data_IF_415480481651
#
_entry.id   IF_415480481651
#
_cell.length_a   1.000
_cell.length_b   1.000
_cell.length_c   1.000
_cell.angle_alpha   90.00
_cell.angle_beta   90.00
_cell.angle_gamma   90.00
#
_symmetry.space_group_name_H-M   'P 1'
#
loop_
_entity.id
_entity.type
_entity.pdbx_description
1 polymer ?
#
# COMPACT_ATOMS: atom_id res chain seq x y z
N UNK A 1 18.97 5.17 -60.22
CA UNK A 1 17.92 4.96 -59.48
C UNK A 1 18.44 3.87 -58.36
N UNK A 2 19.56 3.26 -58.17
CA UNK A 2 20.33 2.87 -57.27
C UNK A 2 21.00 3.66 -55.90
N UNK A 3 20.81 5.60 -56.08
CA UNK A 3 21.35 6.33 -55.27
C UNK A 3 20.19 6.45 -54.36
N UNK A 4 18.90 6.56 -54.41
CA UNK A 4 17.84 6.83 -53.75
C UNK A 4 17.12 5.84 -53.12
N UNK A 5 17.58 4.43 -53.57
CA UNK A 5 17.29 3.08 -52.62
C UNK A 5 18.65 3.38 -51.59
N UNK A 6 19.77 3.17 -51.57
CA UNK A 6 20.54 3.91 -50.76
C UNK A 6 20.10 5.02 -49.56
N UNK A 7 19.61 6.02 -50.41
CA UNK A 7 19.13 7.32 -49.31
C UNK A 7 17.96 7.12 -48.65
N UNK A 8 16.92 6.15 -49.09
CA UNK A 8 15.90 5.98 -47.87
C UNK A 8 16.59 4.28 -47.17
N UNK A 9 17.50 3.80 -47.08
CA UNK A 9 17.84 2.60 -46.00
C UNK A 9 18.61 3.50 -45.28
N UNK A 10 18.76 4.76 -45.43
CA UNK A 10 19.79 5.84 -44.58
C UNK A 10 18.79 6.40 -43.46
N UNK A 11 18.01 6.77 -44.71
CA UNK A 11 16.91 7.44 -43.55
C UNK A 11 16.14 6.64 -42.22
N UNK A 12 15.90 4.63 -43.13
CA UNK A 12 15.13 4.31 -41.58
C UNK A 12 16.27 4.17 -41.27
N UNK A 13 17.52 3.71 -41.22
CA UNK A 13 18.11 3.74 -39.96
C UNK A 13 18.73 4.77 -38.66
N UNK A 14 17.80 5.94 -39.66
CA UNK A 14 18.35 7.15 -38.46
C UNK A 14 16.83 7.50 -37.82
N UNK A 15 15.75 7.07 -38.10
CA UNK A 15 14.51 6.53 -37.69
C UNK A 15 14.35 5.98 -36.96
N UNK A 16 15.15 4.75 -37.05
CA UNK A 16 15.15 3.29 -36.03
C UNK A 16 16.14 3.97 -34.52
N UNK A 17 17.57 4.89 -34.97
CA UNK A 17 18.26 5.54 -33.94
C UNK A 17 17.49 6.37 -33.16
N UNK A 18 16.36 7.57 -33.71
CA UNK A 18 15.90 8.38 -33.00
C UNK A 18 14.61 7.90 -32.19
N UNK A 19 14.48 6.47 -32.71
CA UNK A 19 13.40 6.04 -32.08
C UNK A 19 13.69 5.15 -30.58
N UNK A 20 15.03 4.73 -30.67
CA UNK A 20 15.96 4.39 -29.63
C UNK A 20 15.93 4.90 -28.62
N UNK A 21 16.51 6.45 -28.76
CA UNK A 21 16.53 7.63 -28.13
C UNK A 21 15.34 8.32 -27.90
N UNK A 22 14.20 7.95 -28.21
CA UNK A 22 13.38 8.54 -27.53
C UNK A 22 12.45 7.43 -26.63
N UNK A 23 12.61 6.37 -27.06
CA UNK A 23 12.51 4.83 -26.04
C UNK A 23 12.79 5.24 -24.15
N UNK A 24 14.48 5.37 -24.66
CA UNK A 24 15.51 5.56 -23.41
C UNK A 24 14.92 6.99 -22.96
N UNK A 25 14.79 7.70 -23.71
CA UNK A 25 14.77 9.63 -22.83
C UNK A 25 13.57 9.66 -22.18
N UNK A 26 12.39 9.01 -22.68
CA UNK A 26 10.61 9.18 -22.44
C UNK A 26 10.52 8.26 -21.81
N UNK A 27 10.49 6.83 -21.85
CA UNK A 27 10.47 5.44 -21.26
C UNK A 27 11.31 5.31 -19.86
N UNK A 28 12.21 5.29 -20.08
CA UNK A 28 13.16 4.64 -18.66
C UNK A 28 12.97 6.17 -17.50
N UNK A 29 12.91 7.41 -17.23
CA UNK A 29 12.78 8.18 -16.20
C UNK A 29 11.02 7.99 -16.08
N UNK A 30 10.18 7.05 -16.45
CA UNK A 30 9.02 7.01 -16.56
C UNK A 30 8.54 5.23 -15.74
N UNK A 31 9.96 4.55 -15.66
CA UNK A 31 10.41 3.62 -14.68
C UNK A 31 11.45 3.56 -13.74
N UNK A 32 10.80 3.51 -12.56
CA UNK A 32 11.36 4.28 -11.41
C UNK A 32 11.90 5.21 -10.92
N UNK A 33 11.20 6.09 -10.95
CA UNK A 33 11.38 7.50 -9.84
C UNK A 33 10.68 7.23 -8.54
N UNK A 34 11.44 6.48 -7.83
CA UNK A 34 11.06 6.28 -6.87
C UNK A 34 11.74 7.44 -5.37
N UNK A 35 11.05 8.62 -5.33
CA UNK A 35 11.43 9.77 -4.62
C UNK A 35 11.38 9.27 -3.21
N UNK A 36 12.42 8.55 -2.85
CA UNK A 36 12.20 8.83 -1.00
C UNK A 36 12.59 10.17 -0.77
N UNK A 37 11.46 11.08 -0.48
CA UNK A 37 11.79 12.01 0.43
C UNK A 37 11.51 11.88 2.05
N UNK A 38 12.95 10.71 2.28
CA UNK A 38 13.20 10.88 3.89
C UNK A 38 13.16 11.98 4.21
N UNK A 39 12.04 12.85 5.14
CA UNK A 39 12.19 13.83 5.57
C UNK A 39 12.51 13.37 7.76
N UNK A 40 13.68 12.69 7.50
CA UNK A 40 14.30 12.30 9.16
C UNK A 40 15.14 12.36 9.46
N UNK A 41 15.44 12.67 10.59
CA UNK A 41 16.60 13.10 11.53
C UNK A 41 17.13 11.90 11.79
N UNK A 42 17.97 11.60 11.59
CA UNK A 42 19.23 10.35 12.17
C UNK A 42 19.81 11.03 13.35
N UNK A 43 19.05 9.35 14.53
CA UNK A 43 19.53 10.08 16.11
C UNK A 43 20.79 9.11 16.66
N UNK A 44 20.76 8.18 15.60
CA UNK A 44 22.64 7.43 16.06
C UNK A 44 22.60 7.20 14.95
N UNK A 45 23.68 7.98 14.32
CA UNK A 45 24.77 7.34 13.44
C UNK A 45 26.10 7.12 14.55
N UNK A 46 26.15 5.65 15.22
CA UNK A 46 27.62 5.97 15.55
C UNK A 46 27.92 4.52 15.32
N UNK A 47 29.50 4.75 14.79
CA UNK A 47 30.55 4.05 14.41
C UNK A 47 30.16 2.67 15.05
N UNK A 48 29.94 1.45 15.17
CA UNK A 48 29.83 -0.04 16.25
C UNK A 48 28.19 -0.52 16.26
N UNK A 49 27.04 0.71 15.72
CA UNK A 49 26.43 0.42 16.31
C UNK A 49 25.78 -0.87 15.16
N UNK A 50 24.93 -1.38 15.48
CA UNK A 50 24.15 -2.92 14.83
C UNK A 50 22.63 -2.32 13.70
N UNK A 51 21.98 -1.46 14.33
CA UNK A 51 20.96 -0.50 12.95
C UNK A 51 21.23 0.81 13.44
N UNK A 52 20.44 1.23 12.71
CA UNK A 52 19.90 3.05 11.78
C UNK A 52 18.79 3.23 12.54
N UNK A 53 18.14 3.87 13.49
CA UNK A 53 17.23 4.57 13.81
C UNK A 53 16.62 5.94 13.40
N UNK A 54 15.76 6.12 12.88
CA UNK A 54 15.47 7.72 12.32
C UNK A 54 14.20 7.62 12.80
N UNK A 55 13.60 9.27 13.27
CA UNK A 55 12.44 9.96 14.02
C UNK A 55 11.66 10.65 12.37
N UNK A 56 10.54 10.26 12.50
CA UNK A 56 9.52 11.13 11.84
C UNK A 56 9.44 10.49 10.40
N UNK A 57 9.81 9.60 9.81
CA UNK A 57 9.93 8.84 8.37
C UNK A 57 8.66 8.85 7.42
N UNK A 58 8.53 9.15 6.43
CA UNK A 58 7.71 9.24 5.37
C UNK A 58 8.28 8.55 4.59
N UNK A 59 7.64 7.49 4.13
CA UNK A 59 8.13 6.98 2.98
C UNK A 59 6.60 6.65 1.65
N UNK A 60 7.03 7.72 0.52
CA UNK A 60 6.05 8.08 -0.24
C UNK A 60 6.38 7.20 -1.84
N UNK A 61 5.89 6.31 -2.25
CA UNK A 61 6.10 5.54 -3.49
C UNK A 61 4.92 5.41 -4.11
N UNK A 62 4.93 5.23 -5.60
CA UNK A 62 4.22 4.45 -6.36
C UNK A 62 4.05 3.45 -7.29
N UNK A 63 2.97 2.55 -6.77
CA UNK A 63 3.38 0.74 -7.34
C UNK A 63 3.74 0.76 -8.96
N UNK A 64 3.68 -0.44 -9.45
CA UNK A 64 3.70 -0.70 -11.22
C UNK A 64 2.45 -0.62 -11.17
N UNK A 65 1.18 -0.39 -11.08
CA UNK A 65 0.21 0.03 -11.64
C UNK A 65 -0.46 1.46 -11.05
N UNK A 66 0.31 2.17 -10.82
CA UNK A 66 -0.04 3.77 -10.61
C UNK A 66 -0.44 4.10 -9.02
N UNK A 67 -0.27 3.04 -8.37
CA UNK A 67 -0.82 3.42 -6.74
C UNK A 67 -0.20 4.08 -6.28
N UNK A 68 -0.50 5.31 -5.44
CA UNK A 68 0.06 6.15 -4.98
C UNK A 68 0.40 5.85 -3.49
N UNK A 69 0.99 5.84 -2.61
CA UNK A 69 1.42 5.06 -1.00
C UNK A 69 1.86 6.03 -0.35
N UNK A 70 1.29 6.09 1.17
CA UNK A 70 2.46 6.94 2.05
C UNK A 70 2.45 6.21 3.50
N UNK A 71 3.67 6.29 3.33
CA UNK A 71 3.71 4.72 4.81
C UNK A 71 4.90 5.86 5.73
N UNK A 72 4.13 5.94 6.93
CA UNK A 72 4.93 6.82 7.98
C UNK A 72 5.03 6.54 9.06
N UNK A 73 6.45 6.85 10.22
CA UNK A 73 6.03 5.96 11.49
C UNK A 73 6.80 7.50 12.25
N UNK A 74 6.33 7.04 13.58
CA UNK A 74 7.37 8.06 14.36
C UNK A 74 9.02 7.39 14.72
N UNK A 75 8.78 6.25 14.15
CA UNK A 75 10.37 5.38 14.51
C UNK A 75 10.45 4.44 13.41
N UNK A 76 11.64 4.08 12.92
CA UNK A 76 12.10 3.28 12.05
C UNK A 76 13.40 3.27 12.26
N UNK A 77 13.62 1.70 12.32
CA UNK A 77 14.84 0.93 12.42
C UNK A 77 15.33 0.31 11.19
N UNK A 78 15.86 0.08 10.82
CA UNK A 78 17.23 -0.69 9.89
C UNK A 78 18.17 -1.21 10.33
N UNK A 79 18.24 -2.62 10.21
CA UNK A 79 19.09 -3.37 10.45
C UNK A 79 20.49 -3.58 9.51
N UNK A 80 21.35 -3.25 9.98
CA UNK A 80 22.89 -3.14 8.94
C UNK A 80 22.84 -4.41 8.02
N UNK A 81 22.95 -5.78 8.71
CA UNK A 81 22.37 -6.76 8.04
C UNK A 81 21.22 -7.35 7.43
N UNK A 82 20.30 -7.03 7.49
CA UNK A 82 18.98 -6.66 6.71
C UNK A 82 18.35 -5.63 6.53
N UNK A 83 19.01 -4.79 5.25
CA UNK A 83 18.73 -3.18 5.36
C UNK A 83 17.22 -3.76 3.99
N UNK A 84 16.41 -4.52 3.66
CA UNK A 84 15.44 -4.63 3.00
C UNK A 84 14.26 -4.52 3.89
N UNK A 85 14.09 -4.98 5.05
CA UNK A 85 13.36 -5.06 6.16
C UNK A 85 13.37 -3.53 7.33
N UNK A 86 12.56 -3.06 7.41
CA UNK A 86 12.27 -1.56 8.21
C UNK A 86 11.39 -2.17 9.27
N UNK A 87 11.58 -1.83 10.79
CA UNK A 87 10.70 -1.86 11.53
C UNK A 87 10.08 -1.09 12.04
N UNK A 88 8.89 -0.45 11.66
CA UNK A 88 8.25 0.63 11.95
C UNK A 88 7.15 0.27 13.71
N UNK A 89 7.59 1.61 14.03
CA UNK A 89 6.72 2.03 15.42
C UNK A 89 5.44 3.20 15.44
N UNK A 90 4.28 3.17 15.83
CA UNK A 90 3.06 3.78 15.40
C UNK A 90 3.25 4.21 14.16
N UNK A 91 2.53 3.54 13.21
CA UNK A 91 3.20 3.53 11.70
C UNK A 91 1.55 4.23 11.31
N UNK A 92 1.17 4.87 10.40
CA UNK A 92 0.08 5.82 9.59
C UNK A 92 0.26 5.90 8.07
N UNK A 93 -0.30 5.08 7.21
CA UNK A 93 -0.12 4.44 6.09
C UNK A 93 -1.36 4.98 5.38
N UNK A 94 -1.42 5.66 3.89
CA UNK A 94 -2.35 6.43 3.16
C UNK A 94 -2.00 5.63 1.71
N UNK A 95 -2.91 5.02 1.22
CA UNK A 95 -2.73 4.36 -0.38
C UNK A 95 -4.07 4.47 -1.27
N UNK A 96 -3.83 5.44 -1.81
CA UNK A 96 -4.55 6.00 -2.97
C UNK A 96 -5.31 5.15 -4.28
N UNK A 97 -6.02 4.25 -4.23
CA UNK A 97 -6.80 3.91 -4.99
C UNK A 97 -6.82 4.33 -6.65
N UNK A 98 -6.93 3.60 -7.45
CA UNK A 98 -7.17 3.87 -8.53
C UNK A 98 -8.58 5.13 -8.70
N UNK A 99 -9.29 4.58 -8.26
CA UNK A 99 -10.71 5.58 -8.31
C UNK A 99 -10.66 6.85 -7.58
N UNK A 100 -9.54 7.34 -6.59
CA UNK A 100 -8.82 8.63 -5.78
C UNK A 100 -9.23 8.11 -4.66
N UNK A 101 -9.91 6.86 -4.04
CA UNK A 101 -10.14 6.94 -2.72
C UNK A 101 -9.22 6.84 -1.86
N UNK A 102 -8.89 6.55 -0.43
CA UNK A 102 -7.74 6.02 -0.05
C UNK A 102 -8.56 5.12 1.10
N UNK A 103 -7.66 4.05 1.53
CA UNK A 103 -7.57 3.43 2.64
C UNK A 103 -6.59 4.38 3.25
N UNK A 104 -7.01 4.16 4.49
CA UNK A 104 -5.96 4.56 5.65
C UNK A 104 -5.62 3.26 6.55
N UNK A 105 -4.35 2.94 7.23
CA UNK A 105 -4.11 2.24 7.57
C UNK A 105 -2.87 2.36 9.09
N UNK A 106 -3.65 2.02 10.12
CA UNK A 106 -2.96 2.85 11.05
C UNK A 106 -2.53 1.13 12.23
N UNK A 107 -1.35 1.27 13.04
CA UNK A 107 -1.26 0.03 13.69
C UNK A 107 0.67 0.89 14.98
N UNK A 108 0.30 -0.02 15.69
CA UNK A 108 1.56 0.36 17.08
C UNK A 108 2.80 -0.40 16.10
N UNK A 109 2.79 -1.20 15.35
CA UNK A 109 3.97 -1.68 14.57
C UNK A 109 3.84 -1.87 13.78
N UNK A 110 5.09 -2.05 12.44
CA UNK A 110 4.76 -2.52 11.49
C UNK A 110 6.18 -3.00 10.96
N UNK A 111 6.24 -3.95 9.96
CA UNK A 111 7.31 -4.19 9.15
C UNK A 111 7.46 -4.09 7.79
N UNK A 112 8.29 -3.29 7.42
CA UNK A 112 8.13 -2.69 5.76
C UNK A 112 9.33 -3.50 4.99
N UNK A 113 8.67 -4.43 3.49
CA UNK A 113 9.66 -5.04 2.99
C UNK A 113 9.74 -4.10 1.92
N UNK A 114 11.04 -3.74 1.77
CA UNK A 114 11.09 -2.56 0.40
C UNK A 114 11.18 -3.22 -0.24
N UNK A 115 11.64 -4.69 -1.09
CA UNK A 115 11.77 -5.21 -1.98
C UNK A 115 10.55 -5.34 -2.72
N UNK A 116 9.51 -6.18 -1.81
CA UNK A 116 8.50 -5.87 -2.39
C UNK A 116 7.06 -4.89 -2.12
N UNK A 117 7.81 -3.89 -1.82
CA UNK A 117 6.43 -2.72 -0.57
C UNK A 117 5.33 -3.60 -0.02
N UNK A 118 5.76 -4.84 0.38
CA UNK A 118 4.43 -5.37 1.51
C UNK A 118 4.76 -4.60 2.52
N UNK A 119 3.77 -4.83 3.48
CA UNK A 119 3.63 -4.24 4.60
C UNK A 119 2.59 -5.39 5.88
N UNK A 120 3.62 -5.71 6.89
CA UNK A 120 3.08 -6.25 8.06
C UNK A 120 2.28 -5.03 8.97
N UNK A 121 1.37 -5.21 9.72
CA UNK A 121 1.05 -3.98 10.67
C UNK A 121 0.67 -5.29 12.48
N UNK A 122 0.58 -4.92 12.99
CA UNK A 122 0.64 -5.43 14.10
C UNK A 122 0.52 -4.37 15.48
N UNK A 123 -0.94 -5.15 16.16
CA UNK A 123 -1.09 -4.14 17.43
C UNK A 123 -2.17 -2.94 17.12
N UNK A 124 -3.43 -3.11 17.42
CA UNK A 124 -4.07 -2.36 17.39
C UNK A 124 -4.26 -1.50 16.13
N UNK A 125 -4.57 -3.09 15.04
CA UNK A 125 -4.54 -2.44 13.17
C UNK A 125 -5.76 -1.40 13.18
N UNK A 126 -5.62 -0.61 13.08
CA UNK A 126 -7.07 -0.22 12.07
C UNK A 126 -7.01 0.61 10.63
N UNK A 127 -8.21 0.00 10.41
CA UNK A 127 -7.89 0.02 8.42
C UNK A 127 -9.04 1.09 8.22
N UNK A 128 -9.74 2.19 7.91
CA UNK A 128 -10.30 2.98 7.39
C UNK A 128 -10.71 3.26 6.05
N UNK A 129 -11.83 3.31 5.85
CA UNK A 129 -12.28 3.49 4.48
C UNK A 129 -13.18 4.33 4.25
N UNK A 130 -13.92 5.58 3.72
CA UNK A 130 -15.18 5.81 3.31
C UNK A 130 -16.44 6.13 4.13
N UNK A 131 -16.49 4.25 3.76
CA UNK A 131 -17.74 3.60 3.87
C UNK A 131 -17.98 2.69 4.96
N UNK A 132 -16.60 2.12 5.88
CA UNK A 132 -16.38 1.67 6.44
C UNK A 132 -15.20 1.79 7.38
N UNK A 133 -14.89 1.18 8.81
CA UNK A 133 -13.75 0.73 9.48
C UNK A 133 -13.54 -0.82 10.22
N UNK A 134 -12.48 -1.03 9.73
CA UNK A 134 -12.14 -2.71 10.34
C UNK A 134 -10.94 -2.63 11.34
N UNK A 135 -11.21 -2.77 12.75
CA UNK A 135 -10.09 -3.14 13.38
C UNK A 135 -9.87 -4.85 14.08
N UNK A 136 -8.33 -4.45 14.15
CA UNK A 136 -7.79 -6.28 14.18
C UNK A 136 -6.55 -6.69 15.48
N UNK A 137 -6.12 -7.05 15.44
CA UNK A 137 -4.66 -7.56 16.02
C UNK A 137 -3.57 -7.18 14.71
N UNK A 138 -3.73 -7.82 13.65
CA UNK A 138 -3.01 -7.77 12.56
C UNK A 138 -3.69 -7.74 11.07
N UNK A 139 -2.53 -7.14 10.57
CA UNK A 139 -2.83 -6.89 9.18
C UNK A 139 -1.90 -6.77 7.88
N UNK A 140 -1.88 -7.61 6.83
CA UNK A 140 -0.56 -7.83 6.15
C UNK A 140 -1.43 -7.26 4.60
N UNK A 141 -0.58 -6.31 3.99
CA UNK A 141 -0.86 -5.82 2.68
C UNK A 141 0.04 -6.46 1.77
N UNK A 142 -0.20 -7.00 0.45
CA UNK A 142 0.31 -7.78 0.16
C UNK A 142 0.55 -6.79 -1.30
N UNK A 143 1.09 -6.28 -2.20
CA UNK A 143 1.34 -5.16 -2.68
C UNK A 143 0.88 -5.93 -4.76
N UNK A 144 1.82 -6.95 -4.35
CA UNK A 144 1.57 -7.69 -5.73
C UNK A 144 0.29 -8.21 -6.21
N UNK A 145 -0.15 -8.83 -4.89
CA UNK A 145 -1.83 -9.67 -5.06
C UNK A 145 -2.90 -8.59 -4.92
N UNK A 146 -2.35 -7.30 -4.37
CA UNK A 146 -3.57 -5.96 -4.26
C UNK A 146 -4.70 -6.68 -2.93
N UNK A 147 -3.58 -7.52 -2.08
CA UNK A 147 -5.03 -7.94 -0.96
C UNK A 147 -4.81 -7.52 0.14
N UNK A 148 -5.40 -6.81 1.25
CA UNK A 148 -4.88 -6.96 2.50
C UNK A 148 -5.65 -8.13 3.55
N UNK A 149 -4.47 -8.52 4.23
CA UNK A 149 -5.73 -9.76 4.92
C UNK A 149 -5.41 -9.32 6.58
N UNK A 150 -6.40 -9.30 7.08
CA UNK A 150 -6.77 -8.77 8.41
C UNK A 150 -7.13 -10.21 9.15
N UNK A 151 -6.21 -10.01 10.31
CA UNK A 151 -6.61 -11.48 10.73
C UNK A 151 -6.55 -11.25 12.78
N UNK A 152 -6.98 -12.06 13.66
CA UNK A 152 -7.02 -11.54 15.02
C UNK A 152 -7.88 -10.46 15.62
N UNK A 153 -9.02 -11.11 16.49
CA UNK A 153 -10.18 -10.27 16.93
C UNK A 153 -10.90 -8.92 16.06
N UNK A 154 -10.89 -10.01 14.88
CA UNK A 154 -11.53 -8.94 13.53
C UNK A 154 -12.42 -8.25 13.48
N UNK A 155 -13.38 -7.20 13.39
CA UNK A 155 -14.23 -6.44 13.79
C UNK A 155 -14.19 -4.83 12.73
N UNK A 156 -15.81 -5.49 11.88
CA UNK A 156 -15.61 -4.67 10.48
C UNK A 156 -17.36 -4.04 10.86
N UNK A 157 -17.01 -3.09 11.12
CA UNK A 157 -18.29 -1.79 10.79
C UNK A 157 -18.41 -1.36 9.48
N UNK A 158 -19.35 -1.37 9.10
CA UNK A 158 -19.62 -0.80 7.62
C UNK A 158 -20.75 0.43 7.91
N UNK A 159 -21.04 1.50 7.69
CA UNK A 159 -22.04 2.74 7.28
C UNK A 159 -22.65 2.84 5.97
N UNK A 160 -23.65 2.52 5.73
CA UNK A 160 -24.41 2.68 4.53
C UNK A 160 -25.47 3.81 4.63
N UNK A 161 -25.61 4.95 3.57
CA UNK A 161 -26.39 6.15 3.69
C UNK A 161 -27.06 5.96 2.28
N UNK A 162 -28.84 5.70 2.64
CA UNK A 162 -29.54 6.23 1.70
C UNK A 162 -29.63 7.00 1.04
N UNK A 163 -29.18 7.16 -0.41
CA UNK A 163 -29.07 8.62 -1.23
C UNK A 163 -30.40 9.01 -1.21
N UNK A 164 -31.85 8.64 -1.12
CA UNK A 164 -32.61 9.30 -1.12
C UNK A 164 -33.33 9.88 -0.17
N UNK A 165 -33.62 9.16 1.06
CA UNK A 165 -33.88 9.25 2.63
C UNK A 165 -32.67 10.26 3.59
N UNK A 166 -31.70 9.85 3.48
CA UNK A 166 -30.38 10.37 3.93
C UNK A 166 -30.81 9.41 5.17
N UNK A 167 -31.23 8.11 5.13
CA UNK A 167 -30.99 7.72 6.92
C UNK A 167 -29.79 6.75 6.30
N UNK A 168 -29.28 6.59 7.84
CA UNK A 168 -28.03 6.04 7.87
C UNK A 168 -28.63 4.42 8.40
N UNK A 169 -27.49 3.33 7.97
CA UNK A 169 -27.94 1.95 8.28
C UNK A 169 -25.87 1.71 8.94
N UNK A 170 -25.87 1.27 9.98
CA UNK A 170 -25.02 0.59 10.55
C UNK A 170 -25.05 -1.09 10.69
N UNK A 171 -23.90 -1.43 10.26
CA UNK A 171 -23.80 -3.33 10.37
C UNK A 171 -22.69 -3.48 11.27
N UNK A 172 -22.15 -4.34 11.86
CA UNK A 172 -21.11 -4.61 12.41
C UNK A 172 -20.52 -6.62 12.28
N UNK A 173 -19.96 -6.97 11.91
CA UNK A 173 -19.11 -8.39 11.40
C UNK A 173 -17.95 -8.68 12.28
N UNK A 174 -18.23 -9.29 13.23
CA UNK A 174 -17.11 -10.11 13.79
C UNK A 174 -16.86 -11.39 13.19
N UNK A 175 -15.37 -11.75 12.79
CA UNK A 175 -14.70 -13.03 11.43
C UNK A 175 -13.54 -12.87 12.00
N UNK A 176 -13.14 -14.20 11.77
CA UNK A 176 -11.66 -14.47 11.66
C UNK A 176 -10.98 -14.31 11.04
N UNK A 177 -10.93 -13.74 9.75
CA UNK A 177 -9.98 -13.28 8.64
C UNK A 177 -11.13 -12.59 8.20
N UNK A 178 -10.90 -11.20 7.24
CA UNK A 178 -11.34 -10.59 6.43
C UNK A 178 -10.30 -10.04 5.54
N UNK A 179 -10.53 -10.49 4.14
CA UNK A 179 -9.59 -10.11 2.79
C UNK A 179 -9.89 -9.34 2.13
N UNK A 180 -9.42 -7.99 1.80
CA UNK A 180 -9.74 -6.79 1.33
C UNK A 180 -8.68 -6.98 0.00
N UNK A 181 -9.66 -6.89 -1.13
CA UNK A 181 -9.12 -6.92 -2.25
C UNK A 181 -9.27 -5.38 -2.98
N UNK A 182 -8.01 -4.65 -2.93
CA UNK A 182 -7.92 -3.05 -2.96
C UNK A 182 -8.22 -3.10 -4.61
N UNK A 183 -8.47 -3.72 -5.38
CA UNK A 183 -8.01 -3.34 -6.97
C UNK A 183 -9.71 -3.81 -7.69
N UNK A 184 -10.29 -5.23 -7.28
CA UNK A 184 -12.13 -5.37 -7.16
C UNK A 184 -12.45 -4.42 -6.62
N UNK A 185 -12.09 -4.01 -5.14
CA UNK A 185 -12.85 -3.33 -3.78
C UNK A 185 -13.91 -4.55 -3.43
N UNK A 186 -13.49 -5.41 -3.18
CA UNK A 186 -14.49 -6.56 -2.54
C UNK A 186 -13.64 -6.76 -1.48
N UNK A 187 -14.75 -7.10 -0.34
CA UNK A 187 -14.46 -7.45 1.22
C UNK A 187 -14.62 -9.22 1.21
N UNK A 188 -13.91 -10.15 1.47
CA UNK A 188 -14.45 -11.19 1.54
C UNK A 188 -13.95 -11.55 3.20
N UNK A 189 -15.37 -12.61 3.72
CA UNK A 189 -14.70 -12.46 5.17
C UNK A 189 -15.19 -13.75 5.20
N UNK A 190 -14.25 -14.20 5.81
CA UNK A 190 -13.59 -15.95 6.41
C UNK A 190 -13.50 -16.32 8.08
N UNK A 191 -14.02 -17.63 7.92
CA UNK A 191 -14.43 -18.37 9.01
C UNK A 191 -13.23 -19.59 8.52
N UNK A 192 -12.39 -19.47 10.12
CA UNK A 192 -11.18 -20.72 9.76
C UNK A 192 -11.23 -21.30 10.97
N UNK A 193 -11.97 -21.42 12.14
CA UNK A 193 -12.11 -22.19 13.32
C UNK A 193 -13.47 -22.58 13.28
N UNK A 194 -13.43 -24.06 13.78
CA UNK A 194 -14.22 -24.55 13.53
C UNK A 194 -15.47 -24.61 15.27
N UNK A 195 -16.44 -24.05 15.27
CA UNK A 195 -16.87 -23.87 16.26
C UNK A 195 -17.10 -22.11 16.71
N UNK A 196 -16.25 -21.53 15.98
CA UNK A 196 -16.48 -19.71 16.07
C UNK A 196 -18.03 -19.42 14.93
N UNK A 197 -18.70 -18.77 15.21
CA UNK A 197 -19.86 -17.95 14.18
C UNK A 197 -19.66 -17.07 13.68
N UNK A 198 -19.56 -16.65 12.21
CA UNK A 198 -19.63 -15.17 11.87
C UNK A 198 -20.75 -13.96 12.76
N UNK A 199 -20.97 -13.40 13.14
CA UNK A 199 -21.91 -12.59 14.35
C UNK A 199 -22.16 -11.18 13.56
N UNK A 200 -23.47 -10.97 12.77
CA UNK A 200 -23.61 -9.84 12.03
C UNK A 200 -24.84 -8.86 12.93
N UNK A 201 -24.72 -7.59 13.20
CA UNK A 201 -25.96 -7.18 13.88
C UNK A 201 -26.18 -5.56 12.98
N UNK A 202 -27.45 -5.47 12.76
CA UNK A 202 -27.57 -4.43 11.94
C UNK A 202 -28.63 -3.44 13.07
N UNK A 203 -27.84 -1.93 12.85
CA UNK A 203 -28.34 -0.53 13.54
C UNK A 203 -28.78 0.27 12.60
N UNK A 204 -30.51 0.75 12.63
CA UNK A 204 -30.88 2.24 12.09
C UNK A 204 -30.56 3.18 13.17
N UNK A 205 -29.71 4.11 12.77
CA UNK A 205 -29.70 5.73 13.12
C UNK A 205 -31.49 6.32 13.09
N UNK A 206 -32.22 6.34 13.92
CA UNK A 206 -33.39 6.72 14.18
C UNK A 206 -33.85 8.47 13.07
#
# INVERSE_FOLDING_TARGET
MKLNEIRKKQLKIIGIGLLVIFIVYFVYPTINTFRLKLTSKNIKPTEGAESNVFENISYIGVDASGKQYNVRAKLATIDKDNQDLISLKEVDSDFLLKDGSIIKIISKTGLFNKTTNDILYEQNVKITQKDGVVTANRAEYLVKSNNIFVSGNVVADFVETDSKTKKRRTSQIKADKVIIDTFKKTVEVVMEEKGKQVTGTLSNER
#
